data_IF_402769466957
#
_entry.id   IF_402769466957
#
_cell.length_a   1.000
_cell.length_b   1.000
_cell.length_c   1.000
_cell.angle_alpha   90.00
_cell.angle_beta   90.00
_cell.angle_gamma   90.00
#
_symmetry.space_group_name_H-M   'P 1'
#
loop_
_entity.id
_entity.type
_entity.pdbx_description
1 polymer ?
#
# COMPACT_ATOMS: atom_id res chain seq x y z
N UNK A 1 -4.51 21.81 -37.99
CA UNK A 1 -4.95 21.92 -36.79
C UNK A 1 -5.39 20.75 -36.27
N UNK A 2 -4.63 19.85 -35.75
CA UNK A 2 -4.71 18.79 -35.06
C UNK A 2 -3.63 18.29 -34.34
N UNK A 3 -2.57 18.65 -34.15
CA UNK A 3 -1.48 18.54 -33.20
C UNK A 3 -1.71 19.12 -32.02
N UNK A 4 -2.89 20.08 -31.90
CA UNK A 4 -2.90 20.83 -29.90
C UNK A 4 -4.03 20.27 -29.55
N UNK A 5 -4.96 18.74 -30.32
CA UNK A 5 -6.22 17.94 -29.16
C UNK A 5 -5.48 16.49 -28.77
N UNK A 6 -4.19 16.52 -29.28
CA UNK A 6 -3.66 14.92 -29.16
C UNK A 6 -3.44 14.95 -27.45
N UNK A 7 -4.13 15.06 -26.18
CA UNK A 7 -4.03 14.40 -25.06
C UNK A 7 -2.21 14.53 -25.14
N UNK A 8 -1.16 14.71 -24.71
CA UNK A 8 -0.02 14.36 -24.69
C UNK A 8 -0.04 13.81 -23.11
N UNK A 9 -0.59 12.35 -22.61
CA UNK A 9 -0.87 11.42 -21.85
C UNK A 9 0.64 10.92 -22.05
N UNK A 10 1.63 11.57 -21.92
CA UNK A 10 3.30 11.29 -21.13
C UNK A 10 3.38 9.50 -20.81
N UNK A 11 2.27 8.72 -20.09
CA UNK A 11 2.01 7.55 -19.11
C UNK A 11 0.03 7.26 -20.00
N UNK A 12 0.40 6.13 -21.12
CA UNK A 12 -0.54 5.61 -21.15
C UNK A 12 -1.29 5.11 -19.28
N UNK A 13 -2.31 5.47 -18.58
CA UNK A 13 -2.33 5.08 -17.52
C UNK A 13 -2.80 3.71 -17.16
N UNK A 14 -1.87 3.12 -16.96
CA UNK A 14 -1.95 1.70 -16.63
C UNK A 14 -2.36 1.62 -15.34
N UNK A 15 -3.74 2.01 -15.18
CA UNK A 15 -3.98 1.85 -13.48
C UNK A 15 -4.33 0.00 -13.43
N UNK A 16 -2.94 -0.29 -13.15
CA UNK A 16 -2.82 -2.28 -12.71
C UNK A 16 -2.90 -1.51 -10.96
N UNK A 17 -4.04 -2.35 -10.12
CA UNK A 17 -4.00 -1.77 -8.89
C UNK A 17 -3.21 -2.79 -8.41
N UNK A 18 -2.33 -1.94 -7.42
CA UNK A 18 -1.37 -3.06 -6.81
C UNK A 18 -2.30 -2.86 -5.37
N UNK A 19 -2.03 -3.83 -4.46
CA UNK A 19 -2.41 -3.88 -3.04
C UNK A 19 -0.84 -4.13 -2.20
N UNK A 20 -0.45 -2.80 -0.88
CA UNK A 20 0.07 -3.13 -0.07
C UNK A 20 -0.11 -4.04 1.25
N UNK A 21 0.56 -4.93 1.76
CA UNK A 21 0.43 -5.86 2.32
C UNK A 21 1.74 -5.27 3.92
N UNK A 22 1.73 -4.20 4.93
CA UNK A 22 2.72 -4.35 5.74
C UNK A 22 2.32 -4.97 7.18
N UNK A 23 3.67 -5.37 7.71
CA UNK A 23 3.50 -5.74 9.02
C UNK A 23 5.03 -5.54 9.43
N UNK A 24 4.33 -5.74 11.12
CA UNK A 24 5.28 -5.83 11.76
C UNK A 24 5.93 -6.63 12.66
N UNK A 25 7.01 -7.19 12.60
CA UNK A 25 7.52 -7.78 13.71
C UNK A 25 8.58 -7.62 14.26
N UNK A 26 8.84 -7.38 15.87
CA UNK A 26 9.56 -6.63 16.85
C UNK A 26 10.76 -7.53 17.05
N UNK A 27 12.35 -7.30 16.67
CA UNK A 27 13.20 -8.36 17.14
C UNK A 27 13.54 -8.93 16.19
N UNK A 28 12.96 -9.41 15.08
CA UNK A 28 13.04 -10.48 13.83
C UNK A 28 14.22 -9.88 13.10
N UNK A 29 14.91 -10.70 12.91
CA UNK A 29 16.31 -10.43 11.50
C UNK A 29 15.29 -10.46 10.00
N UNK A 30 15.86 -10.02 9.06
CA UNK A 30 15.03 -10.11 7.98
C UNK A 30 14.74 -11.35 7.17
N UNK A 31 15.65 -12.49 7.02
CA UNK A 31 15.93 -14.00 6.94
C UNK A 31 14.86 -14.82 7.49
N UNK A 32 14.30 -14.41 9.24
CA UNK A 32 13.29 -14.87 10.23
C UNK A 32 11.73 -14.49 9.73
N UNK A 33 12.05 -13.39 9.03
CA UNK A 33 10.80 -12.37 8.57
C UNK A 33 10.47 -13.14 7.17
N UNK A 34 11.41 -13.40 6.33
CA UNK A 34 11.32 -14.02 5.44
C UNK A 34 10.72 -15.56 5.27
N UNK A 35 11.08 -16.46 6.21
CA UNK A 35 11.03 -17.60 6.32
C UNK A 35 9.22 -17.78 6.94
N UNK A 36 9.43 -17.25 8.22
CA UNK A 36 8.06 -17.25 9.50
C UNK A 36 6.72 -17.06 8.93
N UNK A 37 6.86 -15.56 8.04
CA UNK A 37 5.66 -14.74 7.93
C UNK A 37 5.53 -14.73 6.43
N UNK A 38 6.70 -14.04 5.63
CA UNK A 38 6.46 -13.78 3.93
C UNK A 38 5.91 -15.32 3.28
N UNK A 39 6.65 -16.23 3.20
CA UNK A 39 6.64 -17.29 2.78
C UNK A 39 5.58 -17.94 3.17
N UNK A 40 4.74 -18.14 4.54
CA UNK A 40 3.36 -18.35 4.23
C UNK A 40 2.65 -17.27 4.08
N UNK A 41 2.77 -16.22 4.46
CA UNK A 41 1.46 -15.12 3.37
C UNK A 41 1.59 -15.49 1.81
N UNK A 42 2.35 -15.28 1.08
CA UNK A 42 2.68 -15.29 0.01
C UNK A 42 2.14 -16.51 -0.63
N UNK A 43 2.43 -17.56 -0.09
CA UNK A 43 1.79 -19.31 -0.62
C UNK A 43 0.24 -18.77 -0.63
N UNK A 44 -0.58 -18.69 0.53
CA UNK A 44 -1.59 -18.30 0.48
C UNK A 44 -2.08 -17.59 -0.75
N UNK A 45 -1.89 -15.87 -0.91
CA UNK A 45 -1.80 -15.14 -1.63
C UNK A 45 -2.17 -15.58 -3.15
N UNK A 46 -0.52 -16.66 -3.13
CA UNK A 46 -0.84 -17.36 -4.60
C UNK A 46 -1.94 -18.26 -5.23
N UNK A 47 -2.83 -18.35 -3.75
CA UNK A 47 -4.03 -19.24 -4.16
C UNK A 47 -5.30 -18.26 -4.64
N UNK A 48 -4.99 -17.16 -4.18
CA UNK A 48 -6.03 -15.99 -4.79
C UNK A 48 -6.28 -15.94 -6.00
N UNK A 49 -7.41 -15.97 -6.50
CA UNK A 49 -7.59 -15.92 -8.24
C UNK A 49 -6.96 -14.69 -8.75
N UNK A 50 -6.39 -14.42 -10.27
CA UNK A 50 -6.19 -13.08 -10.74
C UNK A 50 -4.82 -12.55 -9.84
N UNK A 51 -4.03 -13.12 -9.45
CA UNK A 51 -2.77 -12.62 -9.19
C UNK A 51 -1.84 -12.48 -10.55
N UNK A 52 -1.77 -11.51 -10.60
CA UNK A 52 -0.47 -11.64 -12.00
C UNK A 52 0.99 -11.95 -10.92
N UNK A 53 1.16 -11.22 -10.40
CA UNK A 53 2.07 -10.55 -9.30
C UNK A 53 2.65 -10.75 -7.77
N UNK A 54 3.35 -11.21 -7.54
CA UNK A 54 3.94 -10.74 -6.16
C UNK A 54 5.15 -10.58 -5.85
N UNK A 55 5.41 -9.13 -4.79
CA UNK A 55 7.22 -8.89 -4.46
C UNK A 55 6.92 -8.18 -3.38
N UNK A 56 7.68 -9.24 -2.47
CA UNK A 56 8.06 -8.85 -1.27
C UNK A 56 9.37 -8.29 -0.91
N UNK A 57 9.49 -7.51 0.43
CA UNK A 57 10.49 -7.23 0.38
C UNK A 57 10.81 -7.25 2.26
N UNK A 58 11.71 -7.52 2.60
CA UNK A 58 11.97 -8.00 4.05
C UNK A 58 13.22 -7.01 4.72
N UNK A 59 12.68 -6.36 5.80
CA UNK A 59 13.46 -5.51 6.48
C UNK A 59 13.65 -5.72 7.96
N UNK A 60 14.75 -5.40 8.67
CA UNK A 60 14.50 -5.50 9.94
C UNK A 60 13.17 -5.04 10.98
N UNK A 61 12.59 -5.49 11.40
CA UNK A 61 11.48 -5.76 12.71
C UNK A 61 10.56 -5.03 11.29
N UNK A 62 10.25 -5.62 10.19
CA UNK A 62 9.24 -4.48 9.29
C UNK A 62 9.25 -5.83 7.67
N UNK A 63 8.42 -6.29 7.45
CA UNK A 63 7.85 -6.59 5.89
C UNK A 63 6.79 -6.28 5.35
N UNK A 64 7.14 -6.02 3.91
CA UNK A 64 6.07 -5.72 2.65
C UNK A 64 5.75 -6.50 2.16
N UNK A 65 5.04 -6.68 1.76
CA UNK A 65 4.62 -7.55 0.46
C UNK A 65 3.55 -6.82 -0.50
N UNK A 66 3.81 -6.41 -1.82
CA UNK A 66 2.99 -6.31 -2.82
C UNK A 66 2.72 -7.26 -3.77
N UNK A 67 1.43 -7.08 -4.37
CA UNK A 67 0.00 -8.00 -4.68
C UNK A 67 -0.22 -6.99 -6.39
N UNK A 68 0.49 -7.63 -6.87
CA UNK A 68 -0.54 -6.87 -8.41
C UNK A 68 -1.61 -8.25 -8.83
N UNK A 69 -2.56 -7.49 -9.17
CA UNK A 69 -3.94 -8.49 -9.76
C UNK A 69 -4.21 -7.73 -11.38
N UNK A 70 -5.14 -8.99 -12.07
CA UNK A 70 -4.94 -8.65 -13.14
C UNK A 70 -6.53 -7.81 -12.86
N UNK A 71 -6.20 -6.97 -14.33
CA UNK A 71 -8.03 -5.72 -14.41
C UNK A 71 -9.17 -6.18 -14.34
N UNK A 72 -9.36 -7.28 -14.76
CA UNK A 72 -9.97 -8.49 -14.79
C UNK A 72 -10.82 -8.65 -13.55
N UNK A 73 -10.33 -8.01 -12.03
CA UNK A 73 -10.59 -8.32 -10.61
C UNK A 73 -11.25 -7.23 -10.11
N UNK A 74 -12.59 -7.17 -9.47
CA UNK A 74 -13.09 -6.08 -9.11
C UNK A 74 -11.74 -5.57 -7.58
N UNK A 75 -11.94 -4.73 -7.41
CA UNK A 75 -11.11 -3.97 -6.53
C UNK A 75 -11.80 -4.13 -4.88
N UNK A 76 -13.33 -4.50 -4.57
CA UNK A 76 -14.17 -4.85 -3.51
C UNK A 76 -13.42 -6.64 -3.18
N UNK A 77 -14.04 -7.19 -4.48
CA UNK A 77 -13.13 -8.58 -4.16
C UNK A 77 -11.84 -8.63 -4.38
N UNK A 78 -11.03 -7.94 -4.61
CA UNK A 78 -9.39 -8.32 -4.39
C UNK A 78 -8.83 -7.42 -3.05
N UNK A 79 -9.38 -6.73 -2.45
CA UNK A 79 -9.46 -6.49 -0.93
C UNK A 79 -10.15 -7.63 0.08
N UNK A 80 -11.16 -7.81 -0.21
CA UNK A 80 -11.59 -8.75 0.37
C UNK A 80 -11.34 -9.99 0.37
N UNK A 81 -10.63 -10.91 -0.34
CA UNK A 81 -9.45 -12.03 -0.73
C UNK A 81 -8.41 -11.84 -0.03
N UNK A 82 -7.94 -10.56 -0.21
CA UNK A 82 -6.45 -10.73 0.44
C UNK A 82 -6.36 -10.35 2.36
N UNK A 83 -7.99 -10.04 2.15
CA UNK A 83 -7.89 -9.86 3.98
C UNK A 83 -8.11 -10.87 4.65
N UNK A 84 -9.21 -12.01 3.96
CA UNK A 84 -9.54 -13.35 4.26
C UNK A 84 -8.25 -14.05 4.51
N UNK A 85 -7.36 -13.68 3.47
CA UNK A 85 -5.95 -14.87 3.48
C UNK A 85 -5.40 -14.33 4.19
N UNK A 86 -5.12 -12.63 4.76
CA UNK A 86 -4.46 -12.70 6.04
C UNK A 86 -4.86 -13.16 7.09
N UNK A 87 -6.50 -12.76 7.52
CA UNK A 87 -7.12 -13.32 8.55
C UNK A 87 -7.25 -14.90 9.16
N UNK A 88 -6.98 -15.63 7.40
CA UNK A 88 -6.22 -17.10 7.61
C UNK A 88 -5.64 -17.35 8.71
N UNK A 89 -3.98 -16.31 7.80
CA UNK A 89 -2.77 -16.73 7.90
C UNK A 89 -2.46 -16.34 9.39
N UNK A 90 -3.07 -14.86 10.00
CA UNK A 90 -2.05 -14.47 10.94
C UNK A 90 -2.53 -15.44 12.47
N UNK A 91 -3.09 -16.17 12.81
CA UNK A 91 -3.49 -16.92 13.83
C UNK A 91 -2.18 -18.35 13.83
N UNK A 92 -1.46 -18.36 12.35
CA UNK A 92 -0.74 -19.48 12.22
C UNK A 92 0.72 -18.58 12.50
N UNK A 93 0.73 -17.58 12.46
CA UNK A 93 2.10 -16.16 12.86
C UNK A 93 3.06 -16.31 14.04
N UNK A 94 4.11 -16.43 14.28
CA UNK A 94 4.06 -15.82 15.56
C UNK A 94 3.62 -15.01 16.01
N UNK A 95 3.29 -15.21 17.52
CA UNK A 95 2.57 -14.01 18.28
C UNK A 95 2.97 -12.56 18.59
N UNK A 96 4.00 -12.18 18.29
CA UNK A 96 5.33 -11.38 17.90
C UNK A 96 4.85 -10.62 16.80
N UNK A 97 4.43 -10.69 16.23
CA UNK A 97 3.79 -10.33 14.69
C UNK A 97 2.28 -9.52 14.53
N UNK A 98 2.79 -7.96 14.91
CA UNK A 98 1.35 -7.61 14.69
C UNK A 98 0.53 -7.19 13.49
N UNK A 99 -0.89 -7.31 13.65
CA UNK A 99 -1.70 -7.62 12.82
C UNK A 99 -1.15 -6.54 11.23
N UNK A 100 -0.86 -7.89 9.92
CA UNK A 100 -0.73 -6.59 8.89
C UNK A 100 -2.14 -5.71 8.20
N UNK A 101 -1.67 -4.82 7.64
CA UNK A 101 -2.40 -3.88 7.23
C UNK A 101 -2.40 -4.06 5.89
N UNK A 102 -3.38 -4.04 5.36
CA UNK A 102 -3.99 -3.95 3.60
C UNK A 102 -4.22 -2.60 2.85
N UNK A 103 -3.42 -2.01 2.31
CA UNK A 103 -3.84 -0.73 1.54
C UNK A 103 -3.36 -1.01 0.44
N UNK A 104 -4.59 -0.38 -0.60
CA UNK A 104 -4.76 0.09 -2.40
C UNK A 104 -3.49 0.92 -2.49
N UNK A 105 -3.24 0.87 -3.21
CA UNK A 105 -2.32 1.93 -4.06
C UNK A 105 -2.50 1.86 -5.60
N UNK A 106 -2.80 3.60 -6.15
CA UNK A 106 -2.73 3.37 -7.77
C UNK A 106 -1.26 3.97 -7.93
N UNK A 107 -0.90 3.48 -9.46
CA UNK A 107 0.07 4.07 -9.56
C UNK A 107 -0.05 4.96 -10.44
N UNK A 108 -0.03 6.33 -9.29
CA UNK A 108 -0.75 7.85 -9.49
C UNK A 108 -0.44 8.51 -8.22
N UNK A 109 -0.85 7.86 -7.50
CA UNK A 109 -0.97 8.33 -5.91
C UNK A 109 0.38 9.32 -5.45
N UNK A 110 1.39 9.49 -6.40
CA UNK A 110 2.05 10.09 -6.32
C UNK A 110 1.82 11.69 -5.91
N UNK A 111 2.36 12.06 -5.10
CA UNK A 111 1.89 13.53 -4.61
C UNK A 111 2.27 14.19 -5.51
N UNK A 112 0.90 14.87 -6.11
CA UNK A 112 0.99 16.03 -7.07
C UNK A 112 1.63 17.15 -6.86
N UNK A 113 1.30 17.70 -5.47
CA UNK A 113 1.68 18.82 -4.46
C UNK A 113 2.67 17.78 -3.27
N UNK A 114 3.57 18.67 -3.12
CA UNK A 114 4.18 18.46 -1.38
C UNK A 114 4.48 19.78 -1.29
N UNK A 115 3.88 19.85 -0.12
CA UNK A 115 3.87 21.37 0.72
C UNK A 115 5.13 21.23 1.92
N UNK A 116 6.03 22.06 2.09
CA UNK A 116 6.72 22.24 3.64
C UNK A 116 6.73 23.58 4.39
N UNK A 117 6.01 23.41 5.51
CA UNK A 117 5.58 25.06 6.16
C UNK A 117 6.73 24.83 7.13
N UNK A 118 7.08 26.33 7.24
CA UNK A 118 8.01 26.19 8.14
C UNK A 118 7.93 27.61 8.81
N UNK A 119 7.88 27.73 10.25
CA UNK A 119 7.57 29.21 10.78
C UNK A 119 8.28 28.58 12.40
N UNK A 120 7.72 30.08 12.81
CA UNK A 120 9.09 30.49 14.32
C UNK A 120 7.60 29.53 15.48
N UNK A 121 6.31 28.99 15.29
CA UNK A 121 5.73 28.71 16.30
C UNK A 121 5.43 27.04 16.71
N UNK A 122 5.46 27.08 17.71
CA UNK A 122 5.27 25.32 18.36
C UNK A 122 4.64 24.54 17.31
N UNK A 123 5.46 23.52 16.83
CA UNK A 123 4.67 22.19 15.86
C UNK A 123 3.09 21.75 16.00
N UNK A 124 3.06 21.97 17.56
CA UNK A 124 1.80 21.72 18.19
C UNK A 124 0.49 22.51 17.07
N UNK A 125 0.71 23.81 17.34
CA UNK A 125 -0.09 25.22 17.35
C UNK A 125 0.11 24.96 15.51
N UNK A 126 1.01 25.26 14.75
CA UNK A 126 1.44 25.11 13.69
C UNK A 126 0.45 23.78 12.87
N UNK A 127 0.53 22.52 13.75
CA UNK A 127 0.09 21.45 13.21
C UNK A 127 -1.68 21.80 12.54
N UNK A 128 -2.13 22.34 13.98
CA UNK A 128 -3.81 22.32 14.49
C UNK A 128 -4.48 23.59 13.70
N UNK A 129 -3.41 24.83 13.06
CA UNK A 129 -3.92 25.61 12.07
C UNK A 129 -3.37 25.02 10.89
N UNK A 130 -3.06 23.84 10.42
CA UNK A 130 -2.93 23.98 9.01
C UNK A 130 -3.42 22.65 8.83
N UNK A 131 -3.94 21.73 10.18
CA UNK A 131 -5.39 20.51 9.37
C UNK A 131 -6.51 21.22 8.86
N UNK A 132 -7.13 22.18 9.18
CA UNK A 132 -8.29 23.00 8.15
C UNK A 132 -8.45 22.95 6.73
N UNK A 133 -6.90 23.39 6.38
CA UNK A 133 -6.20 23.53 5.05
C UNK A 133 -5.77 22.74 4.87
N UNK A 134 -5.46 21.52 4.92
CA UNK A 134 -5.02 20.17 4.00
C UNK A 134 -6.58 19.58 4.17
N UNK A 135 -7.43 19.71 4.95
CA UNK A 135 -8.95 19.15 4.41
C UNK A 135 -9.56 19.98 3.39
N UNK A 136 -9.17 21.31 3.58
CA UNK A 136 -9.65 21.70 2.19
C UNK A 136 -8.84 21.64 0.75
N UNK A 137 -7.76 21.34 0.95
CA UNK A 137 -6.78 21.08 -0.44
C UNK A 137 -7.19 19.69 -0.86
N UNK A 138 -7.54 18.74 -0.12
CA UNK A 138 -7.93 17.58 -0.04
C UNK A 138 -9.63 17.33 -0.67
N UNK A 139 -10.00 18.48 -0.28
CA UNK A 139 -11.72 18.29 -1.10
C UNK A 139 -11.60 18.91 -2.81
N UNK A 140 -10.36 19.26 -2.87
CA UNK A 140 -10.40 20.02 -4.62
C UNK A 140 -10.36 18.79 -5.68
N UNK A 141 -11.14 18.13 -6.51
CA UNK A 141 -10.92 17.68 -7.63
C UNK A 141 -10.14 17.39 -8.45
#
# INVERSE_FOLDING_TARGET
MSILTIPKEAQPSVNIPYYYISFTYLGADPSSIEEQVVIPLEQRVKSVTAVKKITSSCYYNFGTIMVEFEKSKSDIDAMNDLKAVIDQVYPNLPSDVKLPTLKKIAMGDTPVYSFSVAGTLPTQVMYDTLKPLEDQIKSIP
#
